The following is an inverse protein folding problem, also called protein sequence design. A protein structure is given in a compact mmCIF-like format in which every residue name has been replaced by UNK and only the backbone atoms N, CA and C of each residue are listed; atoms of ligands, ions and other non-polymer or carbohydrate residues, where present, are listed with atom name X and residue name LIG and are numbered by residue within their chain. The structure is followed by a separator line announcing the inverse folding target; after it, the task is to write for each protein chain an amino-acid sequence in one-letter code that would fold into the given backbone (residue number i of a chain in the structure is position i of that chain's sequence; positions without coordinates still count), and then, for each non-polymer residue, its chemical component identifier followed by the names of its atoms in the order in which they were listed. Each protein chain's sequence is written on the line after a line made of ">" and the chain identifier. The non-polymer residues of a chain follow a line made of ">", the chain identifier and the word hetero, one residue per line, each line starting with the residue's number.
data_IF_940253467332
#
_entry.id   IF_940253467332
#
_cell.length_a   1.000
_cell.length_b   1.000
_cell.length_c   1.000
_cell.angle_alpha   90.00
_cell.angle_beta   90.00
_cell.angle_gamma   90.00
#
_symmetry.space_group_name_H-M   'P 1'
#
loop_
_entity.id
_entity.type
_entity.pdbx_description
1 polymer ?
#
# COMPACT_ATOMS: atom_id res chain seq x y z
N UNK A 1 0.24 -24.97 0.27
CA UNK A 1 0.88 -24.04 -0.23
C UNK A 1 0.71 -22.94 0.56
N UNK A 2 1.82 -22.59 1.07
CA UNK A 2 2.44 -21.28 1.90
C UNK A 2 1.76 -20.02 1.75
N UNK A 3 0.14 -19.86 2.47
CA UNK A 3 -0.12 -18.44 2.43
C UNK A 3 0.98 -17.43 2.61
N UNK A 4 1.06 -16.27 1.66
CA UNK A 4 1.70 -15.19 1.48
C UNK A 4 1.68 -14.63 3.18
N UNK A 5 0.90 -14.38 3.89
CA UNK A 5 0.90 -14.08 5.22
C UNK A 5 1.75 -14.43 5.94
N UNK A 6 1.64 -15.99 6.05
CA UNK A 6 1.99 -16.81 6.93
C UNK A 6 3.83 -16.81 6.81
N UNK A 7 4.03 -16.47 5.44
CA UNK A 7 5.91 -16.31 5.42
C UNK A 7 5.66 -14.84 6.17
N UNK A 8 5.09 -13.89 6.30
CA UNK A 8 5.29 -12.12 5.66
C UNK A 8 5.79 -12.51 7.40
N UNK A 9 4.88 -12.85 8.54
CA UNK A 9 4.95 -13.72 10.18
C UNK A 9 6.35 -14.34 10.52
N UNK A 10 6.60 -14.93 9.49
CA UNK A 10 8.14 -16.02 9.75
C UNK A 10 8.90 -14.71 10.04
N UNK A 11 9.30 -14.24 8.62
CA UNK A 11 10.28 -13.44 8.43
C UNK A 11 10.18 -12.16 9.76
N UNK A 12 9.49 -11.41 10.24
CA UNK A 12 9.16 -10.86 11.16
C UNK A 12 9.48 -11.69 12.40
N UNK A 13 9.61 -12.50 12.91
CA UNK A 13 9.71 -13.24 13.88
C UNK A 13 11.74 -13.58 13.83
N UNK A 14 11.87 -13.96 12.92
CA UNK A 14 12.91 -14.19 12.52
C UNK A 14 14.19 -12.26 12.46
N UNK A 15 13.66 -11.52 12.42
CA UNK A 15 14.02 -10.06 12.14
C UNK A 15 14.31 -9.91 13.78
N UNK A 16 12.70 -10.38 14.62
CA UNK A 16 12.68 -10.14 16.18
C UNK A 16 13.54 -10.75 17.07
N UNK A 17 14.30 -11.87 16.28
CA UNK A 17 14.73 -12.39 16.93
C UNK A 17 16.73 -12.06 16.68
N UNK A 18 17.00 -11.95 15.63
CA UNK A 18 17.92 -11.15 15.38
C UNK A 18 18.26 -10.25 15.95
N UNK A 19 17.30 -9.11 16.39
CA UNK A 19 17.40 -8.23 17.34
C UNK A 19 17.34 -8.25 18.53
N UNK A 20 16.64 -8.90 19.28
CA UNK A 20 16.32 -8.82 20.32
C UNK A 20 17.31 -10.24 21.32
N UNK A 21 18.58 -11.14 20.86
CA UNK A 21 18.77 -12.01 21.28
C UNK A 21 20.11 -12.03 21.76
N UNK A 22 20.63 -12.22 22.88
CA UNK A 22 21.89 -11.80 23.44
C UNK A 22 23.17 -12.43 22.95
N UNK A 23 22.50 -13.58 22.46
CA UNK A 23 23.64 -14.74 21.71
C UNK A 23 24.10 -13.75 19.91
N UNK A 24 24.84 -13.71 19.95
CA UNK A 24 25.62 -12.94 18.35
C UNK A 24 25.73 -13.87 17.54
N UNK A 25 25.98 -15.14 17.30
CA UNK A 25 25.87 -16.62 16.69
C UNK A 25 24.80 -16.31 16.11
N UNK A 26 23.51 -16.44 16.90
CA UNK A 26 21.79 -17.30 16.95
C UNK A 26 21.14 -16.07 16.40
N UNK A 27 21.57 -14.68 16.63
CA UNK A 27 21.46 -13.53 15.79
C UNK A 27 21.65 -13.48 14.59
N UNK A 28 23.41 -13.15 14.30
CA UNK A 28 23.24 -13.51 12.81
C UNK A 28 22.86 -14.76 12.14
N UNK A 29 22.85 -15.77 12.36
CA UNK A 29 22.28 -17.17 11.83
C UNK A 29 20.30 -16.83 11.59
N UNK A 30 19.77 -15.72 12.12
CA UNK A 30 18.61 -15.52 11.83
C UNK A 30 18.42 -14.68 11.04
N UNK A 31 19.16 -13.55 11.50
CA UNK A 31 19.09 -12.25 10.31
C UNK A 31 19.78 -13.38 8.92
N UNK A 32 20.48 -13.92 8.86
CA UNK A 32 20.86 -15.03 7.13
C UNK A 32 19.87 -15.56 7.00
N UNK A 33 18.85 -16.35 8.15
CA UNK A 33 17.77 -16.90 6.84
C UNK A 33 16.47 -16.07 7.04
N UNK A 34 16.29 -15.37 7.29
CA UNK A 34 15.14 -13.73 7.38
C UNK A 34 15.86 -13.33 5.71
N UNK A 35 16.66 -13.02 5.27
CA UNK A 35 17.10 -12.43 3.95
C UNK A 35 17.21 -13.73 3.42
N UNK A 36 17.25 -14.82 3.31
CA UNK A 36 17.23 -15.85 2.23
C UNK A 36 15.61 -15.79 1.82
N UNK A 37 15.01 -15.74 2.54
CA UNK A 37 13.17 -15.99 2.83
C UNK A 37 12.50 -15.06 2.29
N UNK A 38 13.31 -13.83 2.30
CA UNK A 38 13.11 -12.74 1.55
C UNK A 38 12.88 -12.79 0.05
N UNK A 39 14.32 -13.24 -0.12
CA UNK A 39 14.62 -13.12 -1.83
C UNK A 39 13.60 -14.63 -2.07
N UNK A 40 13.66 -15.20 -1.61
CA UNK A 40 12.30 -16.52 -2.11
C UNK A 40 11.46 -15.88 -2.61
N UNK A 41 10.84 -15.64 -2.05
CA UNK A 41 9.31 -14.83 -1.88
C UNK A 41 9.13 -13.44 -2.41
N UNK A 42 10.45 -12.63 -2.85
CA UNK A 42 10.57 -11.36 -3.55
C UNK A 42 9.48 -9.93 -3.09
N UNK A 43 9.80 -10.54 -1.36
CA UNK A 43 9.68 -9.74 -0.37
C UNK A 43 10.19 -8.49 -0.13
N UNK A 44 9.69 -7.00 -0.17
CA UNK A 44 10.35 -5.64 -0.11
C UNK A 44 10.37 -6.15 1.32
N UNK A 45 11.56 -4.92 1.95
CA UNK A 45 11.30 -4.65 3.64
C UNK A 45 10.27 -3.71 3.85
N UNK A 46 9.87 -2.86 3.18
CA UNK A 46 8.88 -2.14 2.93
C UNK A 46 7.42 -2.39 3.23
N UNK A 47 7.14 -3.80 2.21
CA UNK A 47 6.00 -5.41 2.46
C UNK A 47 5.81 -5.77 3.97
N UNK A 48 7.22 -5.65 4.96
CA UNK A 48 7.07 -6.24 6.18
C UNK A 48 6.52 -5.52 6.68
N UNK A 49 6.98 -4.14 7.15
CA UNK A 49 6.68 -3.14 7.81
C UNK A 49 5.09 -2.58 7.55
N UNK A 50 4.98 -3.14 6.47
CA UNK A 50 3.94 -2.54 5.78
C UNK A 50 2.12 -3.59 6.19
N UNK A 51 2.69 -4.91 6.61
CA UNK A 51 1.85 -5.91 7.38
C UNK A 51 1.23 -5.85 8.36
N UNK A 52 2.06 -5.03 9.04
CA UNK A 52 1.00 -4.12 10.30
C UNK A 52 -0.25 -3.11 10.05
N UNK A 53 0.19 -2.74 9.33
CA UNK A 53 -0.94 -1.91 8.52
C UNK A 53 -1.91 -2.72 7.74
N UNK A 54 -3.32 -2.93 8.11
CA UNK A 54 -4.14 -3.86 7.11
C UNK A 54 -3.82 -3.01 5.75
N UNK A 55 -3.79 -4.31 4.62
CA UNK A 55 -3.87 -3.81 3.51
C UNK A 55 -5.27 -2.62 3.25
N UNK A 56 -5.94 -2.57 3.82
CA UNK A 56 -6.92 -1.56 3.59
C UNK A 56 -6.37 -0.27 4.02
N UNK A 57 -5.78 0.27 4.43
CA UNK A 57 -5.65 1.78 4.56
C UNK A 57 -4.66 2.44 4.19
N UNK A 58 -4.46 2.39 2.54
CA UNK A 58 -3.45 3.46 2.12
C UNK A 58 -4.07 4.67 2.68
N UNK A 59 -2.97 5.50 3.81
CA UNK A 59 -3.73 6.82 4.10
C UNK A 59 -3.21 7.95 2.96
N UNK A 60 -4.40 7.88 2.47
CA UNK A 60 -4.63 9.05 1.35
C UNK A 60 -5.14 10.33 1.96
N UNK A 61 -4.39 11.56 1.84
CA UNK A 61 -4.99 12.44 2.50
C UNK A 61 -6.17 12.76 1.16
N UNK A 62 -7.29 12.61 1.88
CA UNK A 62 -8.41 12.62 0.79
C UNK A 62 -8.98 13.49 2.05
N UNK A 63 -9.47 14.64 0.69
CA UNK A 63 -10.20 15.73 0.65
C UNK A 63 -11.98 15.63 0.25
N UNK A 64 -12.58 15.47 0.72
CA UNK A 64 -14.51 15.71 0.16
C UNK A 64 -14.93 16.70 0.15
N UNK A 65 -15.42 16.77 -0.88
CA UNK A 65 -16.10 18.01 -1.20
C UNK A 65 -17.69 17.44 -1.38
N UNK A 66 -18.35 17.95 -1.40
CA UNK A 66 -19.45 18.05 -1.36
C UNK A 66 -20.06 19.79 -1.84
N UNK A 67 -21.08 19.12 -3.23
CA UNK A 67 -21.36 19.88 -4.03
C UNK A 67 -22.61 20.21 -4.01
N UNK A 68 -23.41 19.45 -3.26
CA UNK A 68 -25.03 19.41 -2.93
C UNK A 68 -26.28 19.70 -4.00
N UNK A 69 -25.06 18.89 -5.08
CA UNK A 69 -26.34 18.70 -6.33
C UNK A 69 -25.92 17.17 -6.73
N UNK A 70 -27.29 16.71 -7.50
CA UNK A 70 -27.11 15.54 -7.72
C UNK A 70 -25.87 15.23 -9.26
N UNK A 71 -26.45 16.54 -9.78
CA UNK A 71 -24.76 16.43 -10.83
C UNK A 71 -23.91 17.76 -10.86
N UNK A 72 -22.60 17.73 -10.78
CA UNK A 72 -21.71 18.11 -10.77
C UNK A 72 -21.74 18.79 -12.30
N UNK A 73 -21.96 20.68 -12.00
CA UNK A 73 -21.99 21.69 -12.96
C UNK A 73 -20.57 20.98 -14.13
N UNK A 74 -20.68 21.19 -15.61
CA UNK A 74 -19.44 20.92 -16.65
C UNK A 74 -18.47 21.79 -16.17
N UNK A 75 -18.60 22.92 -15.86
CA UNK A 75 -17.33 24.15 -15.49
C UNK A 75 -16.41 23.42 -14.48
N UNK A 76 -17.17 23.02 -13.01
CA UNK A 76 -16.36 22.37 -11.72
C UNK A 76 -15.56 20.94 -11.73
N UNK A 77 -16.29 19.99 -12.93
CA UNK A 77 -16.21 19.20 -13.27
C UNK A 77 -14.11 19.38 -14.48
N UNK A 78 -14.27 20.87 -15.28
CA UNK A 78 -13.16 21.21 -15.77
C UNK A 78 -12.18 21.41 -14.79
N UNK A 79 -12.28 22.38 -13.56
CA UNK A 79 -11.55 22.57 -12.63
C UNK A 79 -11.10 21.75 -11.89
N UNK A 80 -12.09 21.23 -11.30
CA UNK A 80 -11.08 19.64 -10.71
C UNK A 80 -10.56 18.82 -11.39
N UNK A 81 -10.37 19.09 -12.73
CA UNK A 81 -9.49 17.50 -13.69
C UNK A 81 -8.16 18.58 -13.80
N UNK A 82 -8.02 20.34 -14.29
CA UNK A 82 -6.80 20.82 -13.81
C UNK A 82 -6.43 20.78 -13.00
N UNK A 83 -7.37 21.30 -11.77
CA UNK A 83 -6.46 21.28 -10.42
C UNK A 83 -5.38 19.77 -9.86
N UNK A 84 -6.10 18.85 -10.10
CA UNK A 84 -5.80 17.31 -10.16
C UNK A 84 -4.37 17.07 -10.99
N UNK A 85 -4.61 17.55 -12.24
CA UNK A 85 -3.25 17.28 -12.94
C UNK A 85 -2.24 18.11 -12.52
N UNK A 86 -2.13 19.55 -11.69
CA UNK A 86 -1.46 20.44 -11.27
C UNK A 86 -0.84 19.90 -10.07
N UNK A 87 -1.81 19.13 -9.17
CA UNK A 87 -1.24 18.97 -7.97
C UNK A 87 -0.67 17.19 -7.84
N UNK A 88 -1.07 16.98 -8.95
CA UNK A 88 -0.02 15.15 -8.70
C UNK A 88 -1.65 14.36 -8.20
N UNK A 89 -2.92 14.97 -8.30
CA UNK A 89 -3.62 14.47 -7.27
C UNK A 89 -4.99 13.27 -8.44
N UNK A 90 -5.88 12.75 -7.65
CA UNK A 90 -6.56 11.74 -8.48
C UNK A 90 -8.24 12.22 -8.15
N UNK A 91 -9.09 12.79 -9.23
CA UNK A 91 -10.05 13.07 -8.81
C UNK A 91 -10.95 11.92 -8.49
N UNK A 92 -11.51 11.27 -7.57
CA UNK A 92 -12.70 9.89 -7.65
C UNK A 92 -13.72 10.62 -7.57
N UNK A 93 -14.95 10.39 -8.13
CA UNK A 93 -16.77 10.57 -8.26
C UNK A 93 -16.95 9.62 -7.87
N UNK A 94 -17.46 9.44 -6.48
CA UNK A 94 -18.42 8.48 -5.89
C UNK A 94 -19.67 8.93 -6.09
N UNK A 95 -20.58 8.28 -6.99
CA UNK A 95 -22.01 8.23 -7.27
C UNK A 95 -22.60 7.65 -5.83
N UNK A 96 -23.54 8.30 -4.96
CA UNK A 96 -24.20 7.76 -3.46
C UNK A 96 -24.01 6.14 -3.53
N UNK A 97 -23.10 5.74 -3.04
CA UNK A 97 -23.37 4.87 -2.34
C UNK A 97 -21.57 3.77 -1.94
N UNK A 98 -21.35 3.67 -0.37
CA UNK A 98 -20.21 3.36 -0.14
C UNK A 98 -18.95 3.13 -0.88
N UNK A 99 -17.94 3.61 -0.15
CA UNK A 99 -15.99 3.69 -0.69
C UNK A 99 -16.08 2.40 -0.93
N UNK A 100 -15.59 1.49 -2.24
CA UNK A 100 -15.11 0.69 -2.54
C UNK A 100 -13.77 0.77 -2.23
N UNK A 101 -12.89 -0.24 -1.40
CA UNK A 101 -11.53 -0.70 -1.01
C UNK A 101 -10.47 -0.38 -2.37
N UNK A 102 -9.31 -0.19 -1.76
CA UNK A 102 -8.24 0.53 -2.54
C UNK A 102 -7.93 -0.30 -3.89
N UNK A 103 -8.46 0.59 -4.95
CA UNK A 103 -8.35 0.54 -6.29
C UNK A 103 -6.30 0.39 -6.74
N UNK A 104 -6.10 -0.76 -7.30
CA UNK A 104 -4.85 -0.65 -7.80
C UNK A 104 -4.83 0.18 -9.13
N UNK A 105 -4.37 1.48 -9.30
CA UNK A 105 -3.98 1.95 -10.73
C UNK A 105 -3.60 1.23 -11.93
N UNK A 106 -4.11 0.81 -13.00
CA UNK A 106 -3.40 0.44 -14.05
C UNK A 106 -2.33 1.85 -14.00
N UNK A 107 -0.97 0.98 -14.81
CA UNK A 107 0.08 2.17 -15.08
C UNK A 107 0.34 2.17 -16.94
N UNK A 108 0.25 3.59 -17.16
CA UNK A 108 -0.06 3.91 -18.04
C UNK A 108 0.90 3.09 -19.15
N UNK A 109 1.23 1.89 -19.27
CA UNK A 109 1.74 1.13 -20.74
C UNK A 109 1.11 0.85 -21.39
N UNK A 110 1.47 1.82 -22.67
CA UNK A 110 0.30 1.38 -23.88
C UNK A 110 0.83 2.99 -24.73
N UNK A 111 2.17 3.12 -25.55
CA UNK A 111 2.69 3.02 -26.70
C UNK A 111 1.76 2.76 -28.03
N UNK A 112 1.10 3.56 -28.36
CA UNK A 112 1.20 3.81 -29.92
C UNK A 112 0.77 4.96 -30.48
#
# INVERSE_FOLDING_TARGET
>A
MANRESVIEKVKKLLNLASNNANVNESATAAGLAQQLMLEHKLAVAEIETNDQDADDIVVAKTDVNFGATNLPKWKSILLASLTKASCCVAVRIAGAKLPTPYLFPTPDGEV
#
